data_IF_451601303277
#
_entry.id   IF_451601303277
#
_cell.length_a   1.000
_cell.length_b   1.000
_cell.length_c   1.000
_cell.angle_alpha   90.00
_cell.angle_beta   90.00
_cell.angle_gamma   90.00
#
_symmetry.space_group_name_H-M   'P 1'
#
loop_
_entity.id
_entity.type
_entity.pdbx_description
1 polymer ?
#
# COMPACT_ATOMS: atom_id res chain seq x y z
N UNK A 1 14.93 15.29 -21.98
CA UNK A 1 14.67 14.02 -22.81
C UNK A 1 13.02 14.35 -23.54
N UNK A 2 13.58 14.77 -24.44
CA UNK A 2 12.32 14.25 -25.82
C UNK A 2 12.45 13.40 -26.79
N UNK A 3 11.35 12.85 -26.43
CA UNK A 3 10.66 11.46 -27.56
C UNK A 3 9.53 11.94 -28.11
N UNK A 4 9.85 11.88 -29.53
CA UNK A 4 8.48 11.99 -30.18
C UNK A 4 8.17 10.83 -31.20
N UNK A 5 7.06 9.81 -30.87
CA UNK A 5 6.22 9.09 -31.27
C UNK A 5 5.40 9.34 -32.50
N UNK A 6 4.91 9.38 -33.93
CA UNK A 6 4.55 9.34 -34.58
C UNK A 6 3.22 8.49 -35.14
N UNK A 7 2.11 8.23 -35.09
CA UNK A 7 0.94 7.45 -35.59
C UNK A 7 0.03 7.71 -36.45
N UNK A 8 0.13 7.39 -37.53
CA UNK A 8 -0.57 8.00 -38.76
C UNK A 8 -0.99 9.85 -38.94
N UNK A 9 -1.83 10.26 -38.31
CA UNK A 9 -2.03 11.59 -37.99
C UNK A 9 -2.14 12.37 -36.95
N UNK A 10 -1.44 11.52 -35.94
CA UNK A 10 -1.25 11.91 -34.23
C UNK A 10 -0.17 11.92 -33.83
N UNK A 11 0.53 12.68 -33.39
CA UNK A 11 1.90 13.23 -32.90
C UNK A 11 2.08 13.33 -31.28
N UNK A 12 2.84 12.06 -30.49
CA UNK A 12 3.00 11.71 -29.26
C UNK A 12 4.40 12.31 -28.75
N UNK A 13 4.16 13.43 -27.78
CA UNK A 13 5.72 14.17 -27.77
C UNK A 13 5.63 13.85 -26.38
N UNK A 14 6.70 12.77 -25.98
CA UNK A 14 6.78 12.25 -24.57
C UNK A 14 8.14 13.52 -23.98
N UNK A 15 8.33 13.86 -22.85
CA UNK A 15 9.46 15.43 -22.40
C UNK A 15 9.59 14.10 -20.64
N UNK A 16 10.46 13.65 -20.67
CA UNK A 16 11.33 13.33 -19.50
C UNK A 16 12.16 14.54 -18.98
N UNK A 17 11.82 15.33 -17.86
CA UNK A 17 12.42 15.95 -17.36
C UNK A 17 13.03 17.08 -18.30
N UNK A 18 12.32 17.82 -18.68
CA UNK A 18 12.31 18.91 -20.15
C UNK A 18 12.38 20.32 -19.19
N UNK A 19 14.03 20.74 -20.41
CA UNK A 19 14.20 21.86 -19.90
C UNK A 19 13.38 22.91 -20.36
N UNK A 20 13.71 24.29 -19.63
CA UNK A 20 12.93 25.63 -20.14
C UNK A 20 13.03 25.80 -21.56
N UNK A 21 14.21 25.32 -22.80
CA UNK A 21 14.30 25.88 -23.61
C UNK A 21 13.04 24.84 -24.53
N UNK A 22 13.11 23.27 -23.89
CA UNK A 22 12.02 22.11 -24.41
C UNK A 22 10.76 22.62 -23.92
N UNK A 23 10.20 23.46 -22.97
CA UNK A 23 8.82 23.89 -22.69
C UNK A 23 8.67 24.76 -23.54
N UNK A 24 9.35 25.79 -23.81
CA UNK A 24 9.30 27.02 -24.60
C UNK A 24 8.59 26.80 -26.17
N UNK A 25 9.76 25.94 -26.50
CA UNK A 25 9.89 25.91 -27.96
C UNK A 25 8.55 24.89 -27.74
N UNK A 26 7.75 24.15 -27.46
CA UNK A 26 6.38 23.26 -27.41
C UNK A 26 5.43 24.23 -27.61
N UNK A 27 5.67 25.06 -25.96
CA UNK A 27 4.18 26.12 -26.25
C UNK A 27 4.18 26.90 -27.20
N UNK A 28 5.38 27.54 -28.06
CA UNK A 28 5.40 27.82 -29.18
C UNK A 28 4.93 27.10 -30.25
N UNK A 29 5.53 25.98 -30.61
CA UNK A 29 5.06 25.49 -31.33
C UNK A 29 3.50 24.84 -32.03
N UNK A 30 3.08 24.46 -30.81
CA UNK A 30 1.61 23.93 -30.36
C UNK A 30 0.78 25.40 -29.81
N UNK A 31 0.82 26.43 -29.91
CA UNK A 31 0.63 27.90 -29.89
C UNK A 31 -0.33 27.83 -28.48
N UNK A 32 0.09 26.69 -27.30
CA UNK A 32 -0.37 26.96 -25.71
C UNK A 32 -0.22 28.17 -24.83
N UNK A 33 -1.43 28.32 -24.68
CA UNK A 33 -1.54 29.33 -23.34
C UNK A 33 -0.21 29.31 -22.64
N UNK A 34 0.27 30.52 -22.09
CA UNK A 34 1.29 31.35 -21.22
C UNK A 34 1.38 30.43 -19.84
N UNK A 35 0.12 30.11 -19.05
CA UNK A 35 -0.30 29.53 -17.90
C UNK A 35 0.06 28.32 -18.27
N UNK A 36 -0.01 27.40 -19.23
CA UNK A 36 0.18 25.96 -19.31
C UNK A 36 2.00 25.90 -19.45
N UNK A 37 2.67 26.23 -20.31
CA UNK A 37 3.95 27.14 -19.72
C UNK A 37 4.48 27.14 -18.38
N UNK A 38 3.92 28.09 -17.72
CA UNK A 38 4.33 28.15 -16.14
C UNK A 38 3.89 26.72 -15.38
N UNK A 39 2.83 26.37 -15.58
CA UNK A 39 2.32 24.97 -14.98
C UNK A 39 3.33 23.46 -15.35
N UNK A 40 4.20 23.40 -16.51
CA UNK A 40 4.79 22.32 -16.83
C UNK A 40 6.13 22.52 -16.04
N UNK A 41 6.73 23.85 -15.64
CA UNK A 41 7.99 24.36 -14.61
C UNK A 41 7.18 24.13 -13.83
N UNK A 42 6.35 24.00 -12.80
CA UNK A 42 5.52 24.06 -11.09
C UNK A 42 5.24 22.62 -11.47
N UNK A 43 6.40 21.82 -10.20
CA UNK A 43 5.86 20.82 -10.06
C UNK A 43 5.05 20.97 -8.89
N UNK A 44 3.41 21.01 -9.24
CA UNK A 44 2.65 21.26 -8.61
C UNK A 44 1.42 20.30 -8.59
N UNK A 45 1.67 19.22 -7.66
CA UNK A 45 1.31 17.63 -7.14
C UNK A 45 -0.85 17.60 -7.10
N UNK A 46 -1.24 18.62 -7.56
CA UNK A 46 -2.51 18.85 -7.67
C UNK A 46 -2.81 18.28 -8.51
N UNK A 47 -3.64 17.15 -9.03
CA UNK A 47 -4.51 16.65 -10.05
C UNK A 47 -5.64 17.80 -10.85
N UNK A 48 -5.92 18.34 -12.01
CA UNK A 48 -6.53 19.14 -12.21
C UNK A 48 -7.08 18.63 -14.02
N UNK A 49 -8.38 19.53 -14.52
CA UNK A 49 -8.52 19.57 -15.82
C UNK A 49 -8.65 21.09 -16.27
N UNK A 50 -8.09 21.36 -17.31
CA UNK A 50 -8.09 22.98 -17.69
C UNK A 50 -8.61 22.50 -19.00
N UNK A 51 -9.61 23.09 -20.29
CA UNK A 51 -10.27 23.11 -21.17
C UNK A 51 -10.21 24.14 -22.20
N UNK A 52 -8.90 24.27 -22.92
CA UNK A 52 -9.16 25.59 -23.63
C UNK A 52 -9.58 24.85 -25.15
N UNK A 53 -9.61 26.14 -25.50
CA UNK A 53 -10.37 26.07 -27.50
C UNK A 53 -10.10 24.80 -28.26
N UNK A 54 -8.68 24.39 -28.15
CA UNK A 54 -8.23 23.32 -29.09
C UNK A 54 -7.28 22.16 -28.39
N UNK A 55 -7.35 22.50 -27.25
CA UNK A 55 -6.79 21.31 -26.57
C UNK A 55 -7.07 21.57 -25.32
N UNK A 56 -6.31 20.56 -24.06
CA UNK A 56 -7.09 20.37 -22.80
C UNK A 56 -5.67 19.95 -22.13
N UNK A 57 -5.24 20.37 -20.87
CA UNK A 57 -4.78 20.37 -20.11
C UNK A 57 -4.90 19.63 -19.03
N UNK A 58 -4.31 18.30 -18.77
CA UNK A 58 -4.69 17.16 -17.40
C UNK A 58 -3.37 17.30 -16.75
N UNK A 59 -3.73 17.44 -16.06
CA UNK A 59 -2.86 17.14 -14.46
C UNK A 59 -2.81 15.86 -13.73
N UNK A 60 -2.31 14.88 -13.36
CA UNK A 60 -2.80 13.97 -12.68
C UNK A 60 -1.25 13.42 -12.03
N UNK A 61 -1.43 12.73 -10.57
CA UNK A 61 -0.51 11.94 -10.12
C UNK A 61 -0.81 10.65 -9.78
N UNK A 62 0.37 10.12 -10.40
CA UNK A 62 0.43 8.23 -10.52
C UNK A 62 1.20 7.94 -9.30
N UNK A 63 0.42 7.05 -7.98
CA UNK A 63 1.17 6.50 -7.28
C UNK A 63 2.47 5.40 -8.16
N UNK A 64 3.48 5.27 -7.66
CA UNK A 64 4.78 4.38 -8.13
C UNK A 64 5.12 3.84 -6.84
N UNK A 65 5.44 2.09 -7.14
CA UNK A 65 6.16 1.62 -5.80
C UNK A 65 7.47 0.94 -5.91
N UNK A 66 7.94 1.96 -5.51
CA UNK A 66 9.54 1.59 -5.41
C UNK A 66 9.68 0.96 -4.15
N UNK A 67 11.01 0.13 -4.38
CA UNK A 67 11.82 -0.92 -3.77
C UNK A 67 13.15 0.24 -3.10
N UNK A 68 13.07 0.66 -2.40
CA UNK A 68 13.77 1.26 -1.17
C UNK A 68 15.19 0.62 0.34
N UNK A 69 16.03 0.15 -0.64
CA UNK A 69 16.60 -0.54 0.39
C UNK A 69 15.83 -1.82 0.85
N UNK A 70 15.05 -2.74 0.21
CA UNK A 70 14.21 -3.40 1.00
C UNK A 70 13.12 -3.78 1.24
N UNK A 71 12.62 -1.93 1.34
CA UNK A 71 11.21 -2.03 1.79
C UNK A 71 10.51 -1.24 0.94
N UNK A 72 9.60 -1.48 0.64
CA UNK A 72 8.75 -0.35 -0.30
C UNK A 72 7.88 0.47 -0.01
N UNK A 73 8.06 1.46 -0.75
CA UNK A 73 7.31 2.98 -0.72
C UNK A 73 6.52 3.36 -1.91
N UNK A 74 5.14 3.86 -1.77
CA UNK A 74 4.62 4.87 -2.44
C UNK A 74 5.92 6.18 -3.04
N UNK A 75 5.83 6.57 -4.09
CA UNK A 75 5.93 7.71 -4.67
C UNK A 75 5.26 8.04 -5.93
N UNK A 76 4.98 9.72 -5.78
CA UNK A 76 4.07 10.11 -6.48
C UNK A 76 4.49 10.76 -7.34
N UNK A 77 4.40 9.75 -8.53
CA UNK A 77 4.83 10.80 -9.80
C UNK A 77 3.68 11.57 -10.58
N UNK A 78 3.87 13.07 -10.75
CA UNK A 78 3.50 13.57 -11.74
C UNK A 78 3.28 13.58 -12.88
N UNK A 79 2.16 13.66 -14.23
CA UNK A 79 2.52 13.57 -15.00
C UNK A 79 1.31 14.66 -15.61
N UNK A 80 1.90 15.77 -16.76
CA UNK A 80 0.94 16.24 -17.24
C UNK A 80 0.58 15.62 -19.05
N UNK A 81 -0.43 15.96 -19.06
CA UNK A 81 -0.93 15.71 -20.34
C UNK A 81 -1.63 16.79 -21.18
N UNK A 82 -1.16 17.38 -22.37
CA UNK A 82 -1.47 18.48 -22.97
C UNK A 82 -2.15 17.20 -23.84
N UNK A 83 -3.81 17.68 -24.41
CA UNK A 83 -4.38 16.52 -25.54
C UNK A 83 -5.05 17.77 -26.25
N UNK A 84 -4.75 17.72 -27.59
CA UNK A 84 -4.87 18.11 -28.79
C UNK A 84 -5.76 17.18 -29.49
N UNK A 85 -6.47 18.01 -30.69
CA UNK A 85 -6.86 16.90 -31.81
C UNK A 85 -6.07 15.98 -32.25
N UNK A 86 -5.20 16.01 -32.77
CA UNK A 86 -4.15 15.77 -33.62
C UNK A 86 -3.19 15.39 -32.70
N UNK A 87 -2.23 15.82 -31.77
CA UNK A 87 -1.17 15.86 -30.82
C UNK A 87 -1.48 15.56 -29.90
N UNK A 88 -0.94 14.66 -28.90
CA UNK A 88 -0.29 14.16 -27.19
C UNK A 88 0.51 14.83 -27.05
N UNK A 89 0.82 15.66 -25.43
CA UNK A 89 2.58 15.76 -24.97
C UNK A 89 2.02 15.48 -23.84
N UNK A 90 3.34 14.75 -23.26
CA UNK A 90 3.14 14.19 -21.88
C UNK A 90 4.62 14.63 -21.49
N UNK A 91 4.43 15.25 -20.37
CA UNK A 91 5.28 15.69 -19.15
C UNK A 91 5.91 15.33 -18.15
N UNK A 92 6.86 15.05 -17.63
CA UNK A 92 7.11 14.03 -16.65
C UNK A 92 8.53 14.48 -15.96
N UNK A 93 8.72 14.24 -14.26
CA UNK A 93 10.16 14.36 -13.72
C UNK A 93 10.68 13.25 -13.96
N UNK A 94 10.56 12.20 -13.83
CA UNK A 94 11.07 10.58 -13.93
C UNK A 94 10.19 9.79 -15.58
N UNK A 95 10.92 8.38 -15.25
CA UNK A 95 10.74 7.77 -16.51
C UNK A 95 9.25 6.76 -14.81
N UNK A 96 8.75 6.09 -15.95
CA UNK A 96 7.21 5.55 -15.88
C UNK A 96 7.35 4.43 -16.43
N UNK A 97 7.45 2.98 -16.13
CA UNK A 97 7.89 2.12 -16.50
C UNK A 97 6.73 1.82 -17.46
N UNK A 98 5.24 2.00 -17.05
CA UNK A 98 3.91 2.12 -17.74
C UNK A 98 3.95 2.55 -18.83
N UNK A 99 4.53 3.63 -19.33
CA UNK A 99 4.71 4.86 -20.27
C UNK A 99 5.01 4.32 -21.06
N UNK A 100 6.98 3.63 -20.62
CA UNK A 100 8.39 3.45 -21.33
C UNK A 100 7.64 1.95 -21.92
N UNK A 101 7.02 1.33 -21.95
CA UNK A 101 6.25 0.04 -22.13
C UNK A 101 5.19 0.13 -23.40
N UNK A 102 4.31 1.56 -23.07
CA UNK A 102 3.01 1.74 -23.83
C UNK A 102 3.94 2.51 -25.57
N UNK A 103 5.03 3.49 -25.22
CA UNK A 103 5.66 3.78 -26.04
C UNK A 103 6.48 2.90 -27.10
N UNK A 104 7.27 1.58 -26.38
CA UNK A 104 7.67 0.38 -26.93
C UNK A 104 6.35 -0.48 -28.18
N UNK A 105 5.53 -0.61 -27.51
CA UNK A 105 4.15 -0.98 -28.21
C UNK A 105 3.74 -0.48 -29.53
N UNK A 106 3.45 1.08 -29.47
CA UNK A 106 3.43 1.85 -29.74
C UNK A 106 4.29 1.79 -30.86
N UNK A 107 5.41 2.27 -30.63
CA UNK A 107 6.63 1.87 -32.21
C UNK A 107 6.61 1.12 -32.71
N UNK A 108 6.15 -0.61 -32.12
CA UNK A 108 6.11 -1.79 -32.67
C UNK A 108 4.94 -2.27 -33.32
N UNK A 109 3.76 -1.52 -33.16
CA UNK A 109 2.65 -1.77 -33.55
C UNK A 109 2.33 -0.63 -35.02
N UNK A 110 3.11 0.39 -34.80
CA UNK A 110 3.33 1.17 -36.01
C UNK A 110 4.12 1.10 -37.11
N UNK A 111 5.14 0.31 -36.94
CA UNK A 111 6.39 -0.76 -37.72
C UNK A 111 5.34 -2.18 -38.42
N UNK A 112 3.96 -2.80 -37.47
CA UNK A 112 3.66 -3.62 -38.53
C UNK A 112 2.29 -3.48 -38.64
N UNK A 113 2.13 -1.90 -38.80
CA UNK A 113 0.63 -1.31 -39.22
C UNK A 113 -0.48 -2.05 -38.58
N UNK A 114 -0.86 -2.59 -37.59
CA UNK A 114 -1.73 -3.66 -37.09
C UNK A 114 -2.60 -2.64 -36.08
N UNK A 115 -2.81 -1.60 -36.16
CA UNK A 115 -3.85 -0.59 -35.09
C UNK A 115 -4.57 0.42 -36.37
N UNK A 116 -5.67 0.27 -36.80
CA UNK A 116 -6.99 1.16 -37.06
C UNK A 116 -7.59 1.77 -36.81
N UNK A 117 -7.45 1.54 -34.94
CA UNK A 117 -8.45 2.33 -33.84
C UNK A 117 -7.78 3.69 -33.74
N UNK A 118 -6.42 4.11 -33.96
CA UNK A 118 -6.31 5.34 -33.35
C UNK A 118 -6.95 6.48 -34.43
N UNK A 119 -7.55 7.26 -34.64
CA UNK A 119 -7.82 8.20 -35.11
C UNK A 119 -7.83 9.66 -34.67
N UNK A 120 -7.76 10.06 -33.82
CA UNK A 120 -6.84 11.26 -32.78
C UNK A 120 -6.67 11.05 -31.78
N UNK A 121 -5.59 11.96 -31.24
CA UNK A 121 -5.15 12.14 -29.87
C UNK A 121 -6.14 11.40 -28.77
N UNK A 122 -7.13 12.02 -28.37
CA UNK A 122 -8.29 11.29 -27.78
C UNK A 122 -7.92 9.73 -27.22
N UNK A 123 -7.80 8.93 -28.66
CA UNK A 123 -7.51 7.41 -28.43
C UNK A 123 -6.28 7.05 -27.52
N UNK A 124 -5.41 7.80 -28.29
CA UNK A 124 -4.56 7.11 -28.07
C UNK A 124 -4.06 7.44 -26.43
N UNK A 125 -4.20 8.54 -25.46
CA UNK A 125 -4.72 8.63 -24.27
C UNK A 125 -5.56 7.86 -23.74
N UNK A 126 -6.85 7.53 -24.62
CA UNK A 126 -7.29 6.65 -23.71
C UNK A 126 -6.30 5.12 -23.09
N UNK A 127 -5.84 4.59 -24.54
CA UNK A 127 -4.33 3.35 -24.53
C UNK A 127 -3.88 3.81 -23.50
N UNK A 128 -3.02 4.79 -23.22
CA UNK A 128 -1.71 5.41 -22.12
C UNK A 128 -2.33 5.32 -21.13
N UNK A 129 -3.59 5.91 -20.54
CA UNK A 129 -4.42 5.86 -19.23
C UNK A 129 -4.66 4.61 -18.98
N UNK A 130 -5.37 3.40 -19.78
CA UNK A 130 -5.50 2.31 -19.63
C UNK A 130 -4.20 1.50 -19.35
N UNK A 131 -2.95 1.59 -19.83
CA UNK A 131 -1.93 1.08 -19.49
C UNK A 131 -1.11 1.45 -18.19
N UNK A 132 -1.20 2.80 -18.16
CA UNK A 132 -1.32 3.44 -16.50
C UNK A 132 -2.16 2.81 -15.70
N UNK A 133 -3.34 2.26 -15.32
CA UNK A 133 -4.23 1.98 -14.44
C UNK A 133 -4.13 0.87 -14.06
N UNK A 134 -3.49 -0.43 -15.28
CA UNK A 134 -3.62 -1.57 -15.54
C UNK A 134 -1.80 -1.68 -14.69
N UNK A 135 -0.72 -0.66 -15.15
CA UNK A 135 0.32 -1.01 -13.40
C UNK A 135 0.07 -0.70 -12.08
N UNK A 136 -0.96 0.31 -12.11
CA UNK A 136 -1.52 0.90 -11.05
C UNK A 136 -2.15 -0.76 -10.18
N UNK A 137 -3.14 -1.38 -10.63
CA UNK A 137 -3.33 -2.49 -10.67
C UNK A 137 -2.22 -3.75 -10.05
N UNK A 138 -1.53 -3.57 -10.85
CA UNK A 138 -0.25 -4.58 -10.58
C UNK A 138 0.30 -4.63 -9.06
N UNK A 139 0.84 -3.03 -9.08
CA UNK A 139 1.15 -2.63 -7.65
C UNK A 139 -0.05 -2.98 -6.73
N UNK A 140 -1.05 -2.57 -6.75
CA UNK A 140 -2.12 -3.10 -5.26
C UNK A 140 -2.03 -4.74 -5.11
N UNK A 141 -1.87 -5.46 -6.41
CA UNK A 141 -1.84 -7.02 -6.45
C UNK A 141 0.03 -7.22 -5.53
N UNK A 142 0.71 -6.72 -5.85
CA UNK A 142 2.12 -7.04 -5.07
C UNK A 142 1.93 -6.76 -3.58
N UNK A 143 1.20 -5.97 -3.51
CA UNK A 143 0.72 -5.11 -2.00
C UNK A 143 0.27 -6.14 -1.43
N UNK A 144 -1.18 -6.60 -1.94
CA UNK A 144 -2.15 -8.01 -1.23
C UNK A 144 -1.09 -8.99 -1.43
N UNK A 145 -0.14 -9.28 -2.62
CA UNK A 145 0.53 -10.77 -2.40
C UNK A 145 1.56 -10.63 -1.03
N UNK A 146 2.15 -9.16 -0.75
CA UNK A 146 2.55 -9.38 0.61
C UNK A 146 1.62 -9.29 1.84
N UNK A 147 0.25 -8.96 2.06
CA UNK A 147 -0.47 -9.51 3.03
C UNK A 147 -0.65 -11.00 3.31
N UNK A 148 -0.30 -11.70 1.86
CA UNK A 148 -0.85 -12.84 2.02
C UNK A 148 0.60 -13.74 2.74
N UNK A 149 1.77 -13.06 2.05
CA UNK A 149 3.46 -13.88 3.12
C UNK A 149 3.12 -13.34 4.15
N UNK A 150 2.80 -12.41 4.72
CA UNK A 150 2.49 -12.00 5.88
C UNK A 150 1.80 -12.69 7.03
N UNK A 151 0.36 -13.17 6.40
CA UNK A 151 -0.58 -14.25 7.20
C UNK A 151 0.15 -15.47 7.49
N UNK A 152 1.22 -15.62 5.94
CA UNK A 152 1.56 -17.27 6.57
C UNK A 152 2.53 -17.40 7.82
N UNK A 153 3.38 -15.68 7.72
CA UNK A 153 4.37 -15.72 8.85
C UNK A 153 3.41 -15.81 10.50
N UNK A 154 2.41 -14.82 10.16
CA UNK A 154 1.86 -14.83 11.64
C UNK A 154 1.38 -16.80 11.98
N UNK A 155 0.74 -17.54 10.90
CA UNK A 155 0.84 -18.37 11.47
C UNK A 155 2.01 -19.52 11.45
N UNK A 156 2.66 -18.86 11.33
CA UNK A 156 4.29 -19.48 11.88
C UNK A 156 5.00 -19.50 13.26
N UNK A 157 4.11 -17.88 13.85
CA UNK A 157 4.43 -17.72 15.11
C UNK A 157 5.43 -16.62 14.87
N UNK A 158 5.30 -15.65 13.97
CA UNK A 158 6.06 -14.61 13.97
C UNK A 158 5.49 -13.48 14.09
N UNK A 159 4.50 -13.52 14.56
CA UNK A 159 3.30 -12.32 15.44
C UNK A 159 3.96 -10.72 15.01
N UNK A 160 5.34 -10.95 16.04
CA UNK A 160 5.61 -9.60 16.52
C UNK A 160 6.01 -9.08 15.39
N UNK A 161 6.90 -9.77 14.80
CA UNK A 161 7.57 -9.05 13.09
C UNK A 161 6.65 -8.52 12.46
N UNK A 162 5.22 -9.02 11.95
CA UNK A 162 4.21 -9.10 11.32
C UNK A 162 3.87 -7.44 11.82
N UNK A 163 3.38 -7.06 13.08
CA UNK A 163 3.08 -6.07 13.15
C UNK A 163 3.72 -4.76 12.93
N UNK A 164 5.03 -4.86 12.42
CA UNK A 164 6.30 -3.85 11.20
C UNK A 164 5.60 -3.82 10.23
N UNK A 165 6.04 -5.13 10.13
CA UNK A 165 5.19 -5.39 8.04
C UNK A 165 3.65 -4.84 7.74
N UNK A 166 2.85 -5.25 8.66
CA UNK A 166 1.28 -4.68 8.28
C UNK A 166 1.29 -3.07 8.49
N UNK A 167 2.34 -2.77 9.68
CA UNK A 167 1.92 -1.48 9.51
C UNK A 167 2.37 -0.62 8.64
N UNK A 168 3.86 -1.02 7.61
CA UNK A 168 4.73 -0.46 6.62
C UNK A 168 3.37 -0.42 5.46
N UNK A 169 2.99 -1.80 5.05
CA UNK A 169 1.85 -2.33 4.39
C UNK A 169 0.44 -1.32 4.25
N UNK A 170 0.32 -0.93 5.58
CA UNK A 170 -1.27 0.32 5.65
C UNK A 170 -0.32 1.64 5.17
N UNK A 171 1.03 2.07 5.22
CA UNK A 171 1.25 3.43 4.75
C UNK A 171 1.00 3.46 3.37
N UNK A 172 1.86 2.40 2.57
CA UNK A 172 1.75 1.76 1.48
C UNK A 172 0.30 1.87 0.84
N UNK A 173 -0.65 1.74 1.33
CA UNK A 173 -2.03 1.78 1.04
C UNK A 173 -2.80 2.82 1.12
N UNK A 174 -2.11 3.92 2.26
CA UNK A 174 -2.67 5.05 2.85
C UNK A 174 -2.52 6.35 1.82
N UNK A 175 -1.13 6.13 1.31
CA UNK A 175 -0.44 7.01 0.49
C UNK A 175 -0.78 6.67 -1.04
N UNK A 176 -1.43 5.05 -1.54
CA UNK A 176 -1.47 5.08 -2.72
C UNK A 176 -2.94 5.42 -2.86
N UNK A 177 -3.58 5.26 -1.75
CA UNK A 177 -5.37 5.53 -1.88
C UNK A 177 -5.33 7.75 -1.77
N UNK A 178 -4.60 7.81 -1.03
CA UNK A 178 -4.53 9.53 -1.16
C UNK A 178 -4.08 10.29 -2.44
N UNK A 179 -3.09 9.56 -3.08
CA UNK A 179 -2.81 10.24 -4.78
C UNK A 179 -3.74 9.48 -5.06
N UNK A 180 -4.81 8.85 -5.50
CA UNK A 180 -5.67 8.27 -6.72
C UNK A 180 -6.83 9.14 -6.32
N UNK A 181 -7.48 9.54 -5.08
CA UNK A 181 -8.31 9.87 -4.47
C UNK A 181 -8.75 11.31 -5.53
N UNK A 182 -8.02 12.25 -6.09
CA UNK A 182 -8.23 13.04 -6.79
C UNK A 182 -8.25 12.71 -8.15
N UNK A 183 -7.91 11.83 -8.65
CA UNK A 183 -8.44 11.32 -9.94
C UNK A 183 -9.98 11.66 -10.31
N UNK A 184 -10.61 11.03 -9.04
CA UNK A 184 -12.27 11.08 -9.15
C UNK A 184 -12.85 12.37 -10.37
N UNK A 185 -12.16 13.04 -9.08
CA UNK A 185 -12.59 15.08 -10.17
C UNK A 185 -12.66 14.88 -10.88
N UNK A 186 -11.16 14.96 -11.57
CA UNK A 186 -10.73 14.89 -13.19
C UNK A 186 -11.46 14.34 -13.80
N UNK A 187 -12.01 12.91 -13.91
CA UNK A 187 -12.83 12.19 -15.14
C UNK A 187 -14.42 12.90 -14.63
N UNK A 188 -14.66 12.87 -13.71
CA UNK A 188 -16.52 13.60 -13.61
C UNK A 188 -16.09 15.15 -14.30
N UNK A 189 -15.47 15.58 -14.21
CA UNK A 189 -15.40 17.30 -14.91
C UNK A 189 -15.15 17.08 -16.06
N UNK A 190 -14.20 15.90 -16.56
CA UNK A 190 -13.66 15.31 -18.39
C UNK A 190 -15.20 14.97 -19.12
N UNK A 191 -16.01 14.48 -18.34
CA UNK A 191 -17.01 13.91 -18.71
C UNK A 191 -18.01 14.90 -18.85
N UNK A 192 -18.24 16.03 -18.03
CA UNK A 192 -19.19 17.57 -18.64
C UNK A 192 -18.30 17.81 -19.26
N UNK A 193 -17.45 17.87 -19.26
CA UNK A 193 -16.57 19.52 -20.26
C UNK A 193 -16.67 18.68 -21.90
N UNK A 194 -16.16 17.56 -22.32
CA UNK A 194 -15.74 16.69 -23.36
C UNK A 194 -16.83 16.34 -24.00
N UNK A 195 -17.97 16.72 -23.83
CA UNK A 195 -19.11 16.25 -24.50
C UNK A 195 -19.78 17.89 -25.79
N UNK A 196 -18.94 18.73 -25.23
CA UNK A 196 -19.09 19.97 -25.90
C UNK A 196 -17.30 20.29 -26.33
N UNK A 197 -16.36 19.34 -26.41
CA UNK A 197 -14.97 19.81 -26.64
C UNK A 197 -14.67 18.98 -27.87
N UNK A 198 -13.61 19.42 -28.63
CA UNK A 198 -13.01 18.70 -30.22
C UNK A 198 -13.36 17.29 -30.37
N UNK A 199 -13.04 16.55 -29.52
CA UNK A 199 -13.12 15.08 -29.54
C UNK A 199 -14.28 14.79 -29.82
N UNK A 200 -15.53 15.76 -29.52
CA UNK A 200 -17.27 15.37 -30.16
C UNK A 200 -17.51 13.98 -29.05
N UNK A 201 -19.08 13.95 -29.15
CA UNK A 201 -19.70 12.46 -28.30
C UNK A 201 -18.98 11.39 -28.25
N UNK A 202 -18.56 10.81 -29.59
CA UNK A 202 -18.24 9.97 -29.95
C UNK A 202 -16.66 9.33 -28.70
N UNK A 203 -16.40 10.36 -27.88
CA UNK A 203 -14.95 10.23 -27.17
C UNK A 203 -15.80 9.93 -26.04
N UNK A 204 -16.55 10.33 -25.42
CA UNK A 204 -17.44 9.90 -24.06
C UNK A 204 -17.54 8.70 -23.68
N UNK A 205 -17.90 7.58 -24.40
CA UNK A 205 -17.44 6.24 -23.87
C UNK A 205 -15.98 5.66 -23.68
N UNK A 206 -15.17 6.53 -24.41
CA UNK A 206 -13.77 6.09 -23.66
C UNK A 206 -13.67 7.04 -22.42
N UNK A 207 -13.52 7.77 -22.07
CA UNK A 207 -13.73 9.00 -21.27
C UNK A 207 -14.65 7.32 -19.86
N UNK A 208 -15.55 7.25 -19.77
CA UNK A 208 -16.06 6.59 -19.15
C UNK A 208 -15.18 4.94 -18.86
N UNK A 209 -15.18 4.31 -19.98
CA UNK A 209 -13.84 3.22 -19.99
C UNK A 209 -12.55 3.62 -18.77
N UNK A 210 -11.71 5.19 -19.42
CA UNK A 210 -10.95 5.31 -18.18
C UNK A 210 -11.84 5.06 -16.56
N UNK A 211 -12.57 6.11 -16.11
CA UNK A 211 -13.59 6.04 -15.20
C UNK A 211 -13.81 4.63 -14.41
N UNK A 212 -14.36 3.62 -15.29
CA UNK A 212 -14.22 2.05 -14.82
C UNK A 212 -13.00 1.60 -14.93
N UNK A 213 -12.14 1.72 -15.21
CA UNK A 213 -10.72 1.34 -14.75
C UNK A 213 -10.53 1.75 -13.30
N UNK A 214 -10.39 3.31 -13.42
CA UNK A 214 -10.16 4.17 -11.84
C UNK A 214 -11.16 3.15 -10.63
N UNK A 215 -12.58 3.30 -11.24
CA UNK A 215 -13.42 2.55 -9.81
C UNK A 215 -12.73 1.34 -9.77
N UNK A 216 -12.18 0.11 -10.53
CA UNK A 216 -11.23 -0.92 -10.39
C UNK A 216 -10.59 -1.18 -9.28
N UNK A 217 -9.70 0.32 -9.49
CA UNK A 217 -8.44 0.89 -8.64
C UNK A 217 -8.92 1.07 -7.14
N UNK A 218 -9.53 1.50 -7.16
CA UNK A 218 -10.37 2.14 -5.36
C UNK A 218 -11.34 0.94 -5.07
N UNK A 219 -11.84 0.02 -5.42
CA UNK A 219 -12.54 -1.11 -5.27
C UNK A 219 -11.68 -2.29 -4.34
N UNK A 220 -10.29 -2.15 -5.94
CA UNK A 220 -9.15 -3.16 -4.80
C UNK A 220 -8.57 -2.41 -3.62
N UNK A 221 -8.33 -1.58 -3.85
CA UNK A 221 -7.84 -1.14 -2.58
C UNK A 221 -8.82 -1.32 -1.32
N UNK A 222 -9.93 -0.42 -1.38
CA UNK A 222 -10.77 -1.39 -0.09
C UNK A 222 -10.69 -2.53 0.13
N UNK A 223 -10.83 -3.46 -0.54
CA UNK A 223 -10.52 -5.05 -0.43
C UNK A 223 -9.55 -5.29 0.44
N UNK A 224 -8.26 -4.62 -0.35
CA UNK A 224 -7.26 -4.76 0.12
C UNK A 224 -6.39 -4.55 1.81
N UNK A 225 -7.16 -3.34 1.72
CA UNK A 225 -7.12 -2.46 3.22
C UNK A 225 -8.32 -3.36 4.04
N UNK A 226 -9.51 -4.15 3.97
CA UNK A 226 -10.04 -4.64 4.80
C UNK A 226 -9.20 -5.84 4.99
N UNK A 227 -8.78 -6.67 3.78
CA UNK A 227 -7.94 -7.99 4.37
C UNK A 227 -6.32 -7.66 4.92
N UNK A 228 -5.88 -6.36 5.40
CA UNK A 228 -5.22 -5.54 6.18
C UNK A 228 -5.47 -5.69 7.23
N UNK A 229 -6.77 -5.16 7.60
CA UNK A 229 -7.53 -5.04 9.02
C UNK A 229 -8.17 -6.64 9.55
N UNK A 230 -8.56 -7.33 8.94
CA UNK A 230 -8.27 -8.93 9.65
C UNK A 230 -7.26 -9.73 9.64
N UNK A 231 -6.25 -9.04 9.24
CA UNK A 231 -4.96 -9.69 9.33
C UNK A 231 -3.64 -9.29 10.97
N UNK A 232 -4.92 -7.58 10.81
CA UNK A 232 -4.11 -7.08 12.25
C UNK A 232 -4.88 -7.58 13.32
N UNK A 233 -6.06 -8.04 13.31
CA UNK A 233 -6.95 -8.50 14.69
C UNK A 233 -6.56 -9.85 15.02
N UNK A 234 -6.43 -10.90 13.74
CA UNK A 234 -5.76 -11.89 13.86
C UNK A 234 -4.56 -11.88 14.56
N UNK A 235 -3.46 -11.27 13.76
CA UNK A 235 -2.45 -11.25 15.06
C UNK A 235 -2.31 -10.58 15.86
N UNK A 236 -3.01 -9.85 16.58
CA UNK A 236 -3.05 -8.66 17.68
C UNK A 236 -4.11 -10.28 19.00
N UNK A 237 -4.54 -10.68 18.10
CA UNK A 237 -5.57 -11.46 19.12
C UNK A 237 -4.49 -13.33 19.60
N UNK A 238 -3.60 -13.39 18.37
CA UNK A 238 -2.90 -14.35 18.90
C UNK A 238 -1.79 -13.79 19.33
N UNK A 239 -0.99 -12.48 19.74
CA UNK A 239 -0.59 -12.16 20.30
C UNK A 239 -0.70 -11.94 21.97
N UNK A 240 -2.12 -11.86 22.04
CA UNK A 240 -2.91 -11.91 23.61
C UNK A 240 -3.19 -13.13 23.76
N UNK A 241 -3.54 -14.34 23.13
CA UNK A 241 -3.21 -15.37 23.50
C UNK A 241 -1.95 -16.01 24.01
N UNK A 242 -0.82 -15.35 23.15
CA UNK A 242 0.71 -15.79 23.88
C UNK A 242 0.55 -15.43 24.86
N UNK A 243 0.16 -13.77 25.36
CA UNK A 243 0.66 -13.19 26.10
C UNK A 243 0.18 -13.89 27.80
N UNK A 244 -1.51 -14.01 27.45
CA UNK A 244 -2.02 -15.16 28.39
C UNK A 244 -2.24 -16.06 28.74
N UNK A 245 -0.86 -16.93 28.23
CA UNK A 245 -0.26 -18.12 28.21
C UNK A 245 0.91 -17.80 29.04
N UNK A 246 2.04 -16.74 28.84
CA UNK A 246 2.83 -16.68 29.89
C UNK A 246 2.51 -16.22 31.31
N UNK A 247 1.74 -15.52 31.43
CA UNK A 247 0.83 -14.73 32.35
C UNK A 247 0.16 -15.77 33.42
N UNK A 248 -0.23 -17.05 32.32
CA UNK A 248 -1.05 -18.37 33.39
C UNK A 248 0.11 -18.90 34.04
N UNK A 249 1.35 -19.57 33.24
CA UNK A 249 2.37 -20.19 33.68
C UNK A 249 2.84 -19.27 34.60
N UNK A 250 3.57 -18.17 34.52
CA UNK A 250 3.75 -17.60 35.64
C UNK A 250 2.95 -17.05 36.82
N UNK A 251 1.49 -17.16 36.82
CA UNK A 251 0.55 -17.39 37.98
C UNK A 251 0.66 -18.73 38.53
N UNK A 252 0.41 -20.10 37.80
CA UNK A 252 0.95 -21.57 38.37
C UNK A 252 2.20 -21.28 38.85
N UNK A 253 3.61 -20.52 38.64
CA UNK A 253 4.86 -20.93 39.19
C UNK A 253 4.71 -20.18 40.84
N UNK A 254 3.70 -18.97 40.45
CA UNK A 254 3.86 -18.31 41.66
C UNK A 254 2.91 -19.19 42.90
N UNK A 255 2.22 -19.72 42.28
CA UNK A 255 1.09 -20.75 43.56
C UNK A 255 1.97 -21.97 44.40
N UNK A 256 2.73 -22.08 43.11
CA UNK A 256 3.22 -23.16 43.81
C UNK A 256 4.85 -22.86 44.78
N UNK A 257 5.04 -21.71 44.30
CA UNK A 257 6.29 -21.20 45.32
C UNK A 257 5.93 -20.36 46.42
N UNK A 258 5.21 -19.75 46.46
CA UNK A 258 4.51 -18.77 47.72
C UNK A 258 4.62 -19.52 48.36
N UNK A 259 3.38 -20.55 48.89
CA UNK A 259 3.21 -21.61 49.77
C UNK A 259 4.29 -22.26 50.32
N UNK A 260 5.48 -22.34 49.82
CA UNK A 260 6.56 -23.33 50.01
C UNK A 260 7.24 -22.35 50.52
N UNK A 261 7.58 -21.35 50.06
CA UNK A 261 8.43 -19.89 50.63
C UNK A 261 7.77 -19.84 51.91
N UNK A 262 6.15 -19.46 52.38
CA UNK A 262 6.10 -18.92 53.27
C UNK A 262 6.03 -20.10 54.60
N UNK A 263 5.89 -21.73 53.96
CA UNK A 263 6.53 -22.47 55.19
C UNK A 263 8.28 -22.54 55.44
N UNK A 264 9.11 -22.13 54.52
CA UNK A 264 10.30 -22.27 54.52
C UNK A 264 10.62 -21.32 55.30
N UNK A 265 10.01 -19.76 55.47
CA UNK A 265 10.05 -18.24 56.25
C UNK A 265 9.47 -19.00 57.62
N UNK A 266 8.46 -19.34 58.12
CA UNK A 266 8.23 -19.84 59.68
C UNK A 266 9.08 -20.80 60.27
N UNK A 267 10.35 -21.39 59.80
CA UNK A 267 11.28 -21.90 60.21
C UNK A 267 12.56 -21.17 60.49
N UNK A 268 12.62 -19.94 59.49
CA UNK A 268 13.69 -19.23 59.92
C UNK A 268 13.77 -18.09 60.98
N UNK A 269 12.41 -17.76 61.48
CA UNK A 269 12.13 -16.65 62.40
C UNK A 269 13.24 -17.01 63.52
N UNK A 270 13.99 -15.98 63.72
CA UNK A 270 14.72 -16.63 64.92
C UNK A 270 13.85 -16.22 66.47
N UNK A 271 14.26 -16.56 67.54
CA UNK A 271 13.28 -16.81 69.00
C UNK A 271 11.63 -16.96 69.13
N UNK A 272 11.74 -18.34 68.03
CA UNK A 272 10.53 -19.24 67.91
C UNK A 272 11.18 -20.28 68.46
N UNK A 273 11.05 -21.06 69.50
CA UNK A 273 10.87 -22.45 69.64
C UNK A 273 10.25 -23.34 69.38
N UNK A 274 10.74 -23.34 67.42
CA UNK A 274 9.77 -24.42 67.08
C UNK A 274 10.05 -25.97 67.49
N UNK A 275 8.80 -26.99 68.33
CA UNK A 275 9.39 -27.79 68.77
C UNK A 275 9.83 -29.02 67.72
N UNK A 276 10.06 -28.64 66.49
CA UNK A 276 10.31 -29.86 65.39
C UNK A 276 11.72 -29.50 64.73
N UNK A 277 12.76 -28.59 65.35
CA UNK A 277 13.97 -28.39 64.91
C UNK A 277 14.98 -28.82 65.61
N UNK A 278 14.73 -30.12 66.35
CA UNK A 278 16.26 -30.40 67.36
C UNK A 278 16.49 -31.81 66.96
N UNK A 279 15.72 -32.72 66.22
CA UNK A 279 16.18 -33.95 65.48
C UNK A 279 16.14 -33.56 63.84
N UNK A 280 17.33 -34.46 63.38
CA UNK A 280 17.38 -34.65 61.96
C UNK A 280 16.29 -35.33 61.46
N UNK A 281 14.90 -35.92 61.79
CA UNK A 281 13.70 -36.33 61.01
C UNK A 281 13.05 -35.52 60.99
N UNK A 282 12.98 -34.67 61.77
CA UNK A 282 11.76 -32.95 61.35
C UNK A 282 12.10 -32.20 60.18
N UNK A 283 13.25 -32.61 59.58
CA UNK A 283 13.80 -31.63 58.62
C UNK A 283 13.08 -32.32 57.65
N UNK A 284 13.30 -33.58 57.05
CA UNK A 284 12.05 -34.41 56.49
C UNK A 284 10.60 -34.49 56.79
N UNK A 285 10.34 -34.68 57.78
CA UNK A 285 8.60 -33.77 57.48
C UNK A 285 8.43 -32.36 57.06
N UNK A 286 9.22 -31.64 57.15
CA UNK A 286 9.17 -30.50 56.75
C UNK A 286 8.93 -30.20 55.00
N UNK A 287 9.89 -31.46 54.48
CA UNK A 287 10.07 -31.09 53.09
C UNK A 287 9.21 -32.36 52.71
N UNK A 288 8.75 -33.46 53.24
CA UNK A 288 7.68 -33.85 52.78
C UNK A 288 6.24 -33.09 52.64
N UNK A 289 5.82 -32.36 53.59
CA UNK A 289 4.34 -31.30 53.91
C UNK A 289 4.81 -30.47 52.49
N UNK A 290 6.16 -29.92 52.17
CA UNK A 290 6.31 -28.96 50.81
C UNK A 290 6.03 -29.21 50.31
N UNK A 291 6.37 -30.83 49.57
CA UNK A 291 6.16 -31.63 48.57
C UNK A 291 4.38 -32.25 48.23
N UNK A 292 3.92 -32.43 49.50
CA UNK A 292 2.14 -32.28 49.60
C UNK A 292 1.50 -31.46 49.19
N UNK A 293 2.13 -30.09 49.51
CA UNK A 293 1.27 -29.13 49.14
C UNK A 293 1.61 -28.64 47.48
N UNK A 294 2.86 -28.94 47.27
CA UNK A 294 3.01 -28.76 46.25
C UNK A 294 2.37 -29.90 44.65
N UNK A 295 2.43 -31.22 45.07
CA UNK A 295 1.31 -31.82 44.30
C UNK A 295 -0.05 -31.69 44.73
N UNK A 296 -0.30 -31.27 45.60
CA UNK A 296 -2.24 -30.82 46.27
C UNK A 296 -2.31 -29.68 44.94
N UNK A 297 -1.53 -28.95 44.94
CA UNK A 297 -1.55 -27.32 44.46
C UNK A 297 -1.85 -27.59 42.70
N UNK A 298 -0.50 -28.75 42.25
CA UNK A 298 -0.97 -29.10 40.42
C UNK A 298 -1.79 -29.61 39.99
N UNK A 299 -2.22 -30.50 40.86
CA UNK A 299 -3.30 -31.67 41.01
C UNK A 299 -4.34 -30.63 40.88
N UNK A 300 -4.78 -29.90 41.81
CA UNK A 300 -6.32 -28.62 41.90
C UNK A 300 -5.70 -28.12 41.08
N UNK A 301 -5.16 -27.38 40.19
CA UNK A 301 -5.09 -27.18 38.88
C UNK A 301 -5.13 -27.86 37.65
N UNK A 302 -4.74 -28.74 37.36
CA UNK A 302 -5.34 -30.09 36.72
C UNK A 302 -6.33 -30.36 36.39
N UNK A 303 -6.88 -30.34 37.38
CA UNK A 303 -8.21 -30.67 37.43
C UNK A 303 -9.38 -29.63 37.43
N UNK A 304 -9.13 -28.34 36.99
CA UNK A 304 -9.56 -26.85 36.86
C UNK A 304 -9.35 -26.38 35.26
N UNK A 305 -9.04 -27.23 34.45
CA UNK A 305 -8.19 -27.42 33.17
C UNK A 305 -7.61 -25.82 33.03
N UNK A 306 -6.30 -25.51 34.25
CA UNK A 306 -5.81 -24.65 34.34
C UNK A 306 -4.31 -24.77 33.41
N UNK A 307 -3.93 -26.31 33.25
CA UNK A 307 -2.72 -26.90 32.75
C UNK A 307 -3.17 -27.36 31.39
#
# INVERSE_FOLDING_TARGET
MTNTHSYKNVAWIDMISPTEDDISNIVKRYSLHPLVGEELRSNNTLAKLCVYDEYALIVLTVPTRVNDEGSYKIVDREIDFILGKNFMITSRTTAIDSIEYFAKILDTNNMLGKDERIEHAGHLFYFLMKRLYQGMIDDIENIKDALVRAESQIFKGNERKMVEVLSMISRELIDFRQTTRIHRDVWEEMLQSFDKSFFGRDFTPYVKSIKDEFNKINELLLNTKELLVDLRETNDSLLDTKQNEIVRILTLASFIFLPLTFVASLFTIPGIDVPMTTEKWHWFAIVGIMIIISVFTVFKFKKMNWM
#
